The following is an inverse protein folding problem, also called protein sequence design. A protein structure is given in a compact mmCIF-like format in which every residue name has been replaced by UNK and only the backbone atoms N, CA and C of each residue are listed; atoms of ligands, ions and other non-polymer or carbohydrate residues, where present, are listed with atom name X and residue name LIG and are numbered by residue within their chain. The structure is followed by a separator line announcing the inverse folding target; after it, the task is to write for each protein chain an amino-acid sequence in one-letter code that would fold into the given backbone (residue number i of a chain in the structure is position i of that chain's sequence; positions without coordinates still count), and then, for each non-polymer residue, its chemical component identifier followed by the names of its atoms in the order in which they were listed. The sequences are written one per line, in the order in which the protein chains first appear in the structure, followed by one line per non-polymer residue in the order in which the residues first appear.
data_IF_175893369880
#
_entry.id   IF_175893369880
#
_cell.length_a   1.000
_cell.length_b   1.000
_cell.length_c   1.000
_cell.angle_alpha   90.00
_cell.angle_beta   90.00
_cell.angle_gamma   90.00
#
_symmetry.space_group_name_H-M   'P 1'
#
loop_
_entity.id
_entity.type
_entity.pdbx_description
1 polymer ?
#
# COMPACT_ATOMS: atom_id res chain seq x y z
N UNK A 1 -27.79 0.10 -12.29
CA UNK A 1 -26.80 0.69 -12.09
C UNK A 1 -25.62 0.91 -12.70
N UNK A 2 -25.69 2.27 -13.04
CA UNK A 2 -24.68 2.89 -13.67
C UNK A 2 -23.21 2.61 -13.36
N UNK A 3 -22.68 2.21 -14.08
CA UNK A 3 -20.92 1.91 -13.81
C UNK A 3 -20.21 2.99 -13.09
N UNK A 4 -19.91 2.80 -11.99
CA UNK A 4 -18.77 4.26 -11.53
C UNK A 4 -17.35 4.37 -12.46
N UNK A 5 -17.35 3.38 -13.19
CA UNK A 5 -15.96 3.80 -13.95
C UNK A 5 -15.94 4.27 -15.57
N UNK A 6 -17.49 4.77 -15.89
CA UNK A 6 -17.51 5.48 -16.91
C UNK A 6 -18.06 6.89 -16.30
N UNK A 7 -17.96 7.39 -14.99
CA UNK A 7 -17.72 8.38 -14.76
C UNK A 7 -16.57 9.08 -14.26
N UNK A 8 -15.98 8.49 -14.06
CA UNK A 8 -14.21 8.81 -14.02
C UNK A 8 -13.43 8.94 -15.35
N UNK A 9 -14.17 8.08 -16.33
CA UNK A 9 -13.20 8.06 -17.49
C UNK A 9 -13.85 9.31 -18.38
N UNK A 10 -15.58 10.18 -18.02
CA UNK A 10 -15.64 11.46 -18.56
C UNK A 10 -15.35 12.44 -17.89
N UNK A 11 -15.07 12.54 -16.55
CA UNK A 11 -14.13 13.29 -15.83
C UNK A 11 -13.16 14.05 -16.20
N UNK A 12 -12.26 12.68 -16.65
CA UNK A 12 -10.65 12.66 -17.41
C UNK A 12 -10.78 13.27 -18.93
N UNK A 13 -11.85 12.88 -19.38
CA UNK A 13 -12.37 13.76 -20.69
C UNK A 13 -13.07 15.11 -21.16
N UNK A 14 -13.20 15.74 -20.07
CA UNK A 14 -13.91 16.71 -20.18
C UNK A 14 -13.11 18.57 -20.18
N UNK A 15 -11.64 18.16 -19.91
CA UNK A 15 -10.83 18.89 -20.31
C UNK A 15 -9.92 19.19 -21.59
N UNK A 16 -10.39 19.88 -22.24
CA UNK A 16 -10.30 20.28 -23.54
C UNK A 16 -8.52 20.86 -23.40
N UNK A 17 -7.41 20.18 -23.23
CA UNK A 17 -6.50 20.26 -23.15
C UNK A 17 -5.57 19.07 -23.34
N UNK A 18 -4.91 18.30 -24.31
CA UNK A 18 -4.41 16.68 -24.18
C UNK A 18 -2.82 17.19 -23.33
N UNK A 19 -2.87 17.63 -21.85
CA UNK A 19 -2.34 17.04 -21.34
C UNK A 19 -2.15 15.42 -21.53
N UNK A 20 -1.10 15.08 -21.95
CA UNK A 20 -0.26 13.59 -22.25
C UNK A 20 0.10 13.54 -20.32
N UNK A 21 -0.73 13.21 -19.53
CA UNK A 21 0.28 13.05 -18.58
C UNK A 21 0.99 12.57 -18.18
N UNK A 22 2.27 13.81 -17.97
CA UNK A 22 3.86 13.08 -17.89
C UNK A 22 3.65 12.16 -16.60
N UNK A 23 3.09 11.28 -16.49
CA UNK A 23 3.16 10.24 -15.65
C UNK A 23 4.62 9.59 -16.48
N UNK A 24 5.36 9.12 -15.65
CA UNK A 24 6.42 8.87 -16.47
C UNK A 24 6.46 6.99 -16.73
N UNK A 25 6.86 6.82 -17.95
CA UNK A 25 6.70 5.27 -18.11
C UNK A 25 8.04 4.57 -17.79
N UNK A 26 8.95 5.58 -17.27
CA UNK A 26 10.76 5.29 -17.02
C UNK A 26 10.83 4.28 -15.86
N UNK A 27 11.14 2.87 -16.67
CA UNK A 27 11.39 1.79 -15.84
C UNK A 27 12.36 1.87 -14.20
N UNK A 28 12.06 2.06 -13.20
CA UNK A 28 12.62 2.27 -11.89
C UNK A 28 12.27 3.24 -11.07
N UNK A 29 11.72 4.50 -11.98
CA UNK A 29 11.11 5.33 -11.49
C UNK A 29 10.53 5.45 -9.79
N UNK A 30 9.54 4.38 -9.72
CA UNK A 30 8.67 4.19 -8.76
C UNK A 30 9.92 4.40 -7.52
N UNK A 31 10.97 3.38 -7.28
CA UNK A 31 11.86 3.48 -6.52
C UNK A 31 12.12 4.88 -6.09
N UNK A 32 12.09 6.09 -6.45
CA UNK A 32 12.43 7.05 -6.62
C UNK A 32 11.71 8.25 -5.64
N UNK A 33 10.39 7.42 -5.66
CA UNK A 33 9.23 7.71 -4.66
C UNK A 33 8.83 7.17 -3.40
N UNK A 34 9.44 5.66 -3.95
CA UNK A 34 8.98 4.39 -2.78
C UNK A 34 9.76 4.68 -1.38
N UNK A 35 8.97 3.94 -0.46
CA UNK A 35 9.80 4.66 0.76
C UNK A 35 10.90 2.74 0.86
N UNK A 36 12.17 2.94 1.20
CA UNK A 36 13.41 2.32 1.05
C UNK A 36 13.34 1.33 2.16
N UNK A 37 13.32 2.22 2.94
CA UNK A 37 13.92 1.68 4.06
C UNK A 37 12.40 1.09 5.24
N UNK A 38 11.93 -0.22 4.41
CA UNK A 38 10.81 -0.64 4.84
C UNK A 38 10.82 -1.56 6.04
N UNK A 39 10.20 -1.39 7.28
CA UNK A 39 9.84 -2.36 8.75
C UNK A 39 8.63 -3.19 8.22
N UNK A 40 9.29 -4.58 8.01
CA UNK A 40 8.77 -5.65 7.99
C UNK A 40 8.52 -6.58 9.07
N UNK A 41 7.43 -7.30 9.05
CA UNK A 41 7.78 -8.05 10.05
C UNK A 41 7.21 -9.61 10.04
N UNK A 42 7.64 -10.60 11.04
CA UNK A 42 7.36 -11.68 10.49
C UNK A 42 5.94 -12.66 10.74
N UNK A 43 5.14 -13.54 10.15
CA UNK A 43 4.56 -13.91 10.07
C UNK A 43 3.89 -14.77 11.47
N UNK A 44 5.09 -14.91 12.64
CA UNK A 44 4.71 -15.24 13.87
C UNK A 44 4.28 -14.40 14.74
N UNK A 45 5.01 -12.91 14.75
CA UNK A 45 4.37 -12.14 15.34
C UNK A 45 3.37 -12.00 15.75
N UNK A 46 2.93 -11.34 17.16
CA UNK A 46 1.33 -11.40 17.55
C UNK A 46 1.08 -10.22 16.91
N UNK A 47 -0.40 -10.72 16.96
CA UNK A 47 -1.36 -9.16 16.69
C UNK A 47 -0.77 -8.06 17.20
N UNK A 48 -0.94 -8.57 18.96
CA UNK A 48 -0.35 -7.02 20.23
C UNK A 48 0.82 -6.39 19.51
N UNK A 49 1.52 -7.26 19.03
CA UNK A 49 3.28 -6.71 19.55
C UNK A 49 3.00 -6.10 17.81
N UNK A 50 2.79 -6.49 16.85
CA UNK A 50 2.04 -5.84 15.21
C UNK A 50 1.17 -4.23 15.67
N UNK A 51 0.27 -4.22 16.42
CA UNK A 51 0.26 -3.22 16.07
C UNK A 51 0.50 -1.92 17.14
N UNK A 52 1.78 -2.35 18.31
CA UNK A 52 2.39 -1.76 18.99
C UNK A 52 3.41 -1.09 18.07
N UNK A 53 4.16 -2.05 17.00
CA UNK A 53 4.89 -1.48 15.73
C UNK A 53 4.06 -0.62 15.01
N UNK A 54 3.39 -0.59 14.50
CA UNK A 54 2.25 -0.21 13.70
C UNK A 54 1.62 1.52 14.28
N UNK A 55 1.61 1.93 16.04
CA UNK A 55 1.63 2.80 16.82
C UNK A 55 3.27 3.45 17.00
N UNK A 56 3.84 2.80 16.87
CA UNK A 56 5.35 3.50 17.10
C UNK A 56 5.82 4.48 16.12
N UNK A 57 5.75 3.89 14.78
CA UNK A 57 5.84 4.09 13.41
C UNK A 57 5.05 4.88 13.00
N UNK A 58 3.91 5.08 13.63
CA UNK A 58 2.68 5.95 12.84
C UNK A 58 2.18 4.83 11.48
N UNK A 59 2.31 3.94 11.72
CA UNK A 59 2.17 3.03 10.03
C UNK A 59 0.74 2.55 10.03
N UNK A 60 0.19 2.39 8.88
CA UNK A 60 -1.88 1.97 8.40
C UNK A 60 -1.33 0.57 8.28
N UNK A 61 -0.17 0.24 7.55
CA UNK A 61 0.33 -0.98 6.80
C UNK A 61 1.57 -1.97 6.87
N UNK A 62 1.79 -2.51 7.13
CA UNK A 62 2.90 -3.57 7.50
C UNK A 62 2.72 -4.32 6.51
N UNK A 63 4.15 -4.78 5.56
CA UNK A 63 4.23 -6.24 5.01
C UNK A 63 4.84 -7.19 5.71
N UNK A 64 4.62 -7.90 5.67
CA UNK A 64 4.90 -9.90 6.38
C UNK A 64 5.87 -10.31 5.33
N UNK A 65 7.54 -10.37 5.76
CA UNK A 65 8.13 -11.42 5.26
C UNK A 65 8.68 -12.27 5.91
N UNK A 66 9.01 -12.98 4.95
CA UNK A 66 9.72 -14.26 5.75
C UNK A 66 11.36 -13.82 5.97
N UNK A 67 11.88 -13.76 7.27
CA UNK A 67 12.63 -13.20 7.83
C UNK A 67 13.98 -13.93 7.49
N UNK A 68 13.97 -15.47 7.07
CA UNK A 68 15.44 -15.94 6.32
C UNK A 68 15.63 -15.14 4.92
N UNK A 69 14.33 -15.28 4.09
CA UNK A 69 14.57 -15.11 2.98
C UNK A 69 14.48 -13.94 2.19
N UNK A 70 13.43 -13.13 2.84
CA UNK A 70 13.00 -11.53 2.84
C UNK A 70 11.65 -11.38 1.86
N UNK A 71 11.28 -12.47 1.36
CA UNK A 71 9.93 -12.68 0.35
C UNK A 71 8.52 -12.36 1.20
N UNK A 72 8.05 -11.25 0.19
CA UNK A 72 6.65 -11.03 0.81
C UNK A 72 6.16 -12.35 0.78
N UNK A 73 5.11 -12.18 2.27
CA UNK A 73 4.48 -13.23 2.42
C UNK A 73 2.74 -13.00 2.66
N UNK A 74 2.53 -11.69 3.33
CA UNK A 74 1.51 -11.22 3.49
C UNK A 74 1.52 -9.81 3.88
N UNK A 75 0.47 -8.74 3.94
CA UNK A 75 0.28 -7.43 4.63
C UNK A 75 -0.89 -7.47 5.35
N UNK A 76 -0.59 -6.70 6.77
CA UNK A 76 -1.20 -6.59 7.28
C UNK A 76 -1.66 -5.08 7.86
N UNK A 77 -3.01 -4.53 7.74
CA UNK A 77 -3.41 -2.70 8.05
C UNK A 77 -3.84 -3.06 9.29
N UNK A 78 -4.26 -1.73 9.27
CA UNK A 78 -5.19 -1.34 10.37
C UNK A 78 -6.62 -1.87 10.66
N UNK A 79 -6.90 -1.96 9.34
CA UNK A 79 -8.52 -2.49 9.34
C UNK A 79 -8.42 -3.63 9.54
N UNK A 80 -7.62 -4.51 9.04
CA UNK A 80 -7.39 -5.89 9.54
C UNK A 80 -7.32 -6.46 10.80
N UNK A 81 -6.67 -5.32 11.55
CA UNK A 81 -6.66 -5.42 13.31
C UNK A 81 -8.28 -4.79 13.76
N UNK A 82 -9.08 -3.94 12.86
CA UNK A 82 -10.22 -3.36 13.35
C UNK A 82 -11.01 -4.47 13.40
N UNK A 83 -11.37 -4.92 11.76
CA UNK A 83 -12.16 -6.03 11.43
C UNK A 83 -11.99 -7.36 12.65
N UNK A 84 -10.48 -7.58 13.11
CA UNK A 84 -10.38 -8.68 14.37
C UNK A 84 -11.27 -8.49 15.63
N UNK A 85 -10.89 -6.99 15.71
CA UNK A 85 -11.73 -6.82 17.16
C UNK A 85 -12.94 -6.02 16.87
N UNK A 86 -13.68 -5.79 15.79
CA UNK A 86 -15.23 -5.08 15.88
C UNK A 86 -16.06 -5.73 15.53
N UNK A 87 -15.83 -7.67 15.57
CA UNK A 87 -16.76 -8.18 14.95
C UNK A 87 -17.62 -8.62 13.77
N UNK A 88 -15.95 -8.12 12.66
CA UNK A 88 -16.07 -8.39 11.53
C UNK A 88 -15.50 -10.05 10.82
N UNK A 89 -15.73 -10.32 9.58
CA UNK A 89 -15.14 -11.63 9.16
C UNK A 89 -13.77 -12.54 10.31
N UNK A 90 -13.03 -11.49 10.37
CA UNK A 90 -11.74 -11.86 11.59
C UNK A 90 -11.74 -12.53 12.83
N UNK A 91 -12.89 -11.64 13.29
CA UNK A 91 -13.72 -11.93 14.79
C UNK A 91 -14.37 -13.40 15.22
N UNK A 92 -14.49 -14.31 13.92
CA UNK A 92 -14.67 -15.48 14.00
C UNK A 92 -13.64 -15.99 14.42
N UNK A 93 -12.38 -15.74 14.66
CA UNK A 93 -10.91 -16.45 15.01
C UNK A 93 -11.16 -16.19 16.73
N UNK A 94 -11.77 -15.09 17.16
CA UNK A 94 -11.65 -15.01 18.88
C UNK A 94 -12.82 -16.03 19.21
N UNK A 95 -13.95 -15.97 18.72
CA UNK A 95 -15.30 -16.50 19.35
C UNK A 95 -14.86 -18.29 18.66
N UNK A 96 -14.98 -18.53 17.83
CA UNK A 96 -14.35 -19.86 17.63
C UNK A 96 -13.34 -20.64 18.70
N UNK A 97 -12.47 -19.86 18.66
CA UNK A 97 -10.86 -20.18 18.96
C UNK A 97 -10.60 -19.94 20.29
N UNK A 98 -10.91 -19.07 20.76
CA UNK A 98 -10.82 -18.65 22.19
C UNK A 98 -12.22 -18.26 23.07
N UNK A 99 -13.39 -18.94 23.03
CA UNK A 99 -14.79 -18.46 23.56
C UNK A 99 -14.44 -16.93 24.32
N UNK A 100 -14.41 -16.35 23.40
CA UNK A 100 -14.65 -14.39 23.87
C UNK A 100 -13.16 -14.35 24.84
N UNK A 101 -12.30 -15.61 24.74
CA UNK A 101 -10.86 -14.42 25.40
C UNK A 101 -10.19 -13.64 24.53
N UNK A 102 -10.71 -12.78 24.58
CA UNK A 102 -9.92 -11.73 24.06
C UNK A 102 -8.69 -11.33 24.47
N UNK A 103 -8.14 -11.17 25.75
CA UNK A 103 -6.44 -11.40 25.90
C UNK A 103 -5.79 -12.73 25.42
N UNK A 104 -6.48 -14.00 24.73
CA UNK A 104 -5.37 -14.91 24.79
C UNK A 104 -5.29 -14.97 22.90
N UNK A 105 -6.63 -14.35 22.16
CA UNK A 105 -6.87 -13.89 20.51
C UNK A 105 -5.86 -13.22 20.08
N UNK A 106 -5.42 -11.70 21.43
CA UNK A 106 -4.70 -10.55 20.67
C UNK A 106 -2.93 -10.94 21.04
N UNK A 107 -2.71 -12.53 21.06
CA UNK A 107 -1.63 -12.89 21.14
C UNK A 107 -1.03 -14.20 20.49
N UNK A 108 -2.46 -14.24 19.32
CA UNK A 108 -2.29 -14.83 17.77
C UNK A 108 -1.36 -14.38 17.08
N UNK A 109 -0.62 -15.61 16.26
CA UNK A 109 0.34 -14.44 15.34
C UNK A 109 -0.47 -13.75 13.89
N UNK A 110 0.08 -13.19 13.79
CA UNK A 110 -0.21 -12.12 12.67
C UNK A 110 -0.95 -13.14 11.40
N UNK A 111 -0.35 -14.15 10.83
CA UNK A 111 -0.45 -14.64 9.82
C UNK A 111 -2.40 -15.12 9.54
N UNK A 112 -2.90 -15.11 11.10
CA UNK A 112 -4.11 -15.47 10.88
C UNK A 112 -5.14 -14.56 10.83
N UNK A 113 -4.80 -12.97 10.87
CA UNK A 113 -5.27 -11.99 10.25
C UNK A 113 -5.25 -11.26 8.95
N UNK A 114 -3.51 -11.95 8.65
CA UNK A 114 -2.98 -11.06 7.58
C UNK A 114 -3.48 -10.91 6.38
N UNK A 115 -3.50 -10.10 5.20
CA UNK A 115 -4.00 -10.40 3.27
C UNK A 115 -2.39 -11.53 2.84
N UNK A 116 -2.91 -12.43 2.40
CA UNK A 116 -1.89 -13.57 1.92
C UNK A 116 -1.70 -12.74 0.52
N UNK A 117 -2.96 -13.00 -0.29
CA UNK A 117 -2.83 -12.80 -1.58
C UNK A 117 -2.19 -11.26 -2.22
N UNK A 118 -1.53 -10.73 -1.73
CA UNK A 118 -0.87 -9.62 -2.03
C UNK A 118 -0.17 -9.09 -2.93
N UNK A 119 -0.41 -8.17 -4.22
CA UNK A 119 0.11 -7.46 -5.16
C UNK A 119 1.18 -7.14 -4.81
N UNK A 120 2.08 -7.62 -5.82
CA UNK A 120 3.68 -6.89 -4.99
C UNK A 120 3.98 -6.51 -6.86
N UNK A 121 4.75 -5.66 -6.72
CA UNK A 121 5.19 -4.87 -8.19
C UNK A 121 6.81 -5.23 -8.15
N UNK A 122 7.65 -5.24 -9.12
CA UNK A 122 9.03 -5.01 -9.32
C UNK A 122 9.62 -3.76 -8.57
N UNK A 123 10.76 -3.76 -8.13
CA UNK A 123 11.47 -2.41 -7.94
C UNK A 123 12.21 -1.86 -9.24
N UNK A 124 11.38 -2.41 -10.86
CA UNK A 124 11.95 -1.71 -11.68
C UNK A 124 10.73 -0.91 -12.26
N UNK A 125 9.08 -1.48 -11.68
CA UNK A 125 7.91 -0.84 -12.01
C UNK A 125 7.78 0.74 -12.67
N UNK A 126 7.01 1.35 -13.58
CA UNK A 126 6.76 2.50 -13.72
C UNK A 126 5.95 3.15 -12.78
N UNK A 127 5.45 4.46 -12.32
CA UNK A 127 5.09 5.27 -11.23
C UNK A 127 3.72 4.79 -12.31
N UNK A 128 3.18 4.33 -13.54
CA UNK A 128 1.99 4.44 -14.25
C UNK A 128 1.63 3.30 -14.10
N UNK A 129 2.31 2.23 -13.97
CA UNK A 129 1.76 0.81 -13.69
C UNK A 129 1.64 0.58 -12.60
N UNK A 130 2.12 1.37 -11.77
CA UNK A 130 1.84 1.32 -10.01
C UNK A 130 0.70 1.90 -10.48
N UNK A 131 -0.07 3.22 -10.56
CA UNK A 131 -1.53 3.28 -10.34
C UNK A 131 -2.18 3.15 -11.20
N UNK A 132 -2.01 2.11 -12.01
CA UNK A 132 -2.92 1.41 -12.61
C UNK A 132 -3.39 0.35 -12.27
N UNK A 133 -2.40 0.37 -11.51
CA UNK A 133 -2.34 -1.67 -10.69
C UNK A 133 -3.17 -1.05 -9.40
N UNK A 134 -2.91 0.34 -8.80
CA UNK A 134 -3.51 -0.10 -7.40
C UNK A 134 -4.83 0.93 -8.17
N UNK A 135 -5.43 1.55 -8.83
CA UNK A 135 -6.83 1.43 -9.18
C UNK A 135 -7.57 0.28 -9.78
N UNK A 136 -7.19 -0.42 -10.61
CA UNK A 136 -7.65 -1.55 -10.85
C UNK A 136 -7.84 -2.65 -9.76
N UNK A 137 -7.27 -2.67 -9.17
CA UNK A 137 -7.26 -3.63 -7.86
C UNK A 137 -8.34 -2.92 -6.46
N UNK A 138 -8.25 -1.57 -6.49
CA UNK A 138 -8.55 -0.95 -5.41
C UNK A 138 -7.64 -0.93 -3.94
N UNK A 139 -6.75 -0.95 -4.22
CA UNK A 139 -5.58 -1.11 -3.24
C UNK A 139 -4.66 0.12 -3.12
N UNK A 140 -4.66 0.67 -1.71
CA UNK A 140 -4.12 1.94 -1.82
C UNK A 140 -2.06 1.72 -1.40
N UNK A 141 -1.42 0.47 -1.54
CA UNK A 141 -0.26 0.29 -1.17
C UNK A 141 0.12 -0.92 -2.18
N UNK A 142 1.00 -0.74 -2.34
CA UNK A 142 2.18 -2.07 -2.94
C UNK A 142 3.69 -2.40 -2.57
N UNK A 143 3.94 -3.59 -2.43
CA UNK A 143 4.72 -4.09 -1.82
C UNK A 143 5.67 -4.00 -3.15
N UNK A 144 7.33 -3.14 -3.15
CA UNK A 144 7.96 -3.51 -4.31
C UNK A 144 9.02 -4.86 -4.12
N UNK A 145 9.27 -5.62 -4.97
CA UNK A 145 10.61 -6.56 -4.77
C UNK A 145 11.02 -6.70 -5.96
N UNK A 146 12.25 -7.30 -5.85
CA UNK A 146 13.83 -7.54 -5.98
C UNK A 146 13.67 -8.03 -7.26
N UNK A 147 14.61 -8.71 -7.91
CA UNK A 147 14.49 -9.77 -9.15
C UNK A 147 15.05 -11.29 -8.21
N UNK A 148 14.79 -11.22 -6.91
CA UNK A 148 14.75 -12.52 -6.31
C UNK A 148 13.41 -12.66 -4.98
N UNK A 149 12.69 -12.03 -5.53
CA UNK A 149 11.53 -11.46 -4.99
C UNK A 149 11.72 -11.51 -3.50
N UNK A 150 12.48 -10.43 -2.88
CA UNK A 150 12.86 -10.37 -1.37
C UNK A 150 12.01 -8.51 -1.65
N UNK A 151 11.67 -8.19 -0.48
CA UNK A 151 11.05 -6.83 -0.37
C UNK A 151 12.25 -5.91 -0.11
N UNK A 152 12.19 -5.31 -1.25
CA UNK A 152 12.68 -3.90 -1.74
C UNK A 152 12.36 -2.56 -1.16
N UNK A 153 11.24 -2.38 -0.99
CA UNK A 153 10.43 -1.35 -0.85
C UNK A 153 9.00 -0.87 -0.29
N UNK A 154 8.10 0.20 0.17
CA UNK A 154 6.64 0.01 -0.40
C UNK A 154 6.33 1.29 -0.71
N UNK A 155 5.45 1.00 -1.74
CA UNK A 155 4.43 2.64 -2.37
C UNK A 155 3.16 2.87 -2.13
N UNK A 156 2.99 3.75 -1.50
CA UNK A 156 1.45 3.94 -0.90
C UNK A 156 0.72 4.90 -2.06
N UNK A 157 -0.55 5.64 -2.06
CA UNK A 157 -1.34 6.46 -3.04
C UNK A 157 -0.50 7.43 -2.26
N UNK A 158 -0.40 7.89 -1.09
CA UNK A 158 0.28 9.36 -0.84
C UNK A 158 1.62 9.32 -1.47
N UNK A 159 2.55 8.63 -1.69
CA UNK A 159 3.71 8.52 -1.95
C UNK A 159 3.37 9.06 -3.62
N UNK A 160 2.46 8.69 -4.43
CA UNK A 160 2.22 8.59 -5.60
C UNK A 160 1.56 10.34 -5.67
N UNK A 161 0.50 10.55 -4.75
CA UNK A 161 0.37 11.79 -4.89
C UNK A 161 1.13 13.19 -4.36
N UNK A 162 1.81 12.53 -3.27
CA UNK A 162 3.13 13.67 -2.83
C UNK A 162 4.56 13.98 -3.76
N UNK A 163 4.14 13.07 -5.13
CA UNK A 163 5.40 13.20 -6.07
C UNK A 163 4.42 13.96 -7.43
N UNK A 164 3.04 14.14 -7.56
CA UNK A 164 2.49 14.72 -8.49
C UNK A 164 2.36 15.72 -7.84
N UNK A 165 2.15 16.41 -6.47
CA UNK A 165 1.54 17.65 -6.23
C UNK A 165 3.26 18.23 -6.29
N UNK A 166 4.56 17.66 -5.85
CA UNK A 166 5.79 17.97 -6.14
C UNK A 166 6.00 18.43 -7.80
N UNK A 167 5.94 18.03 -8.67
CA UNK A 167 6.04 18.72 -10.16
C UNK A 167 5.12 19.73 -10.41
N UNK A 168 3.70 19.31 -9.54
CA UNK A 168 2.63 20.86 -10.45
C UNK A 168 3.06 21.79 -9.85
N UNK A 169 3.95 22.07 -8.35
CA UNK A 169 4.62 23.06 -7.83
C UNK A 169 5.81 23.74 -8.62
N UNK A 170 6.92 22.61 -8.78
CA UNK A 170 7.57 23.19 -10.02
C UNK A 170 7.50 23.73 -11.08
N UNK A 171 6.27 23.00 -11.78
CA UNK A 171 6.07 23.77 -12.54
C UNK A 171 5.38 25.15 -13.01
N UNK A 172 4.70 25.20 -11.99
CA UNK A 172 3.63 26.63 -11.52
C UNK A 172 4.93 27.74 -11.32
N UNK A 173 6.02 27.21 -10.63
CA UNK A 173 7.00 27.85 -10.13
C UNK A 173 8.14 28.30 -11.65
N UNK A 174 8.07 27.61 -12.18
CA UNK A 174 8.86 28.00 -13.57
C UNK A 174 7.94 28.79 -14.57
N UNK A 175 7.07 28.52 -14.32
CA UNK A 175 5.63 29.74 -14.91
C UNK A 175 5.78 31.09 -14.90
N UNK A 176 6.06 31.20 -13.29
CA UNK A 176 6.18 32.34 -12.34
C UNK A 176 7.09 33.15 -13.08
N UNK A 177 8.36 32.50 -12.91
CA UNK A 177 9.77 33.01 -13.05
C UNK A 177 10.11 33.52 -14.71
N UNK A 178 9.47 32.78 -15.49
CA UNK A 178 9.52 32.77 -17.23
C UNK A 178 8.75 33.96 -17.49
N UNK A 179 7.92 34.58 -16.56
CA UNK A 179 7.02 35.73 -16.87
C UNK A 179 7.14 37.25 -16.28
N UNK A 180 9.37 37.25 -16.31
CA UNK A 180 9.50 38.47 -15.47
C UNK A 180 11.07 38.85 -17.00
#
# INVERSE_FOLDING_TARGET
MKDKSSILRKSIKMGSVEHETKVSNKEGEIMAIASKDVISIPPTKSIKDTAKVMMEHEFRRLPIADPGSGKVLGIVTVMDILDFFGGGKKFNIIEKKYEDNFLAAINEPIREIMTRDVICLSDKSSIKDTIETMLSNQIGAIPLVDANDKLAGIVTERDIVLSLAGVLTEEVAQDYMSTK
#
